data_IF_729659153924
#
_entry.id   IF_729659153924
#
_cell.length_a   1.000
_cell.length_b   1.000
_cell.length_c   1.000
_cell.angle_alpha   90.00
_cell.angle_beta   90.00
_cell.angle_gamma   90.00
#
_symmetry.space_group_name_H-M   'P 1'
#
loop_
_entity.id
_entity.type
_entity.pdbx_description
1 polymer ?
#
# COMPACT_ATOMS: atom_id res chain seq x y z
N UNK A 1 -22.37 -1.43 32.01
CA UNK A 1 -22.82 -0.14 31.57
C UNK A 1 -23.80 -1.33 30.47
N UNK A 2 -25.22 -1.23 30.10
CA UNK A 2 -25.85 -1.86 29.49
C UNK A 2 -25.83 -1.70 28.11
N UNK A 3 -26.75 -1.94 27.28
CA UNK A 3 -26.47 -1.78 25.89
C UNK A 3 -27.62 -0.70 25.51
N UNK A 4 -28.42 -0.54 26.41
CA UNK A 4 -29.05 0.24 26.17
C UNK A 4 -28.42 2.26 26.48
N UNK A 5 -27.52 1.80 27.68
CA UNK A 5 -26.86 3.15 28.28
C UNK A 5 -25.77 3.49 27.08
N UNK A 6 -24.88 2.28 26.10
CA UNK A 6 -24.32 2.59 25.13
C UNK A 6 -24.97 3.42 24.20
N UNK A 7 -26.37 3.30 23.88
CA UNK A 7 -27.46 3.55 22.52
C UNK A 7 -27.58 5.04 23.07
N UNK A 8 -27.74 5.44 24.21
CA UNK A 8 -27.75 6.73 24.74
C UNK A 8 -27.04 7.93 24.70
N UNK A 9 -25.41 6.77 24.79
CA UNK A 9 -23.93 7.62 24.68
C UNK A 9 -23.49 7.75 23.33
N UNK A 10 -24.07 6.68 22.17
CA UNK A 10 -24.15 7.00 20.77
C UNK A 10 -24.94 8.25 20.49
N UNK A 11 -25.55 8.99 20.74
CA UNK A 11 -26.64 10.01 20.43
C UNK A 11 -25.79 11.00 21.49
N UNK A 12 -24.81 11.23 22.49
CA UNK A 12 -24.17 12.31 22.92
C UNK A 12 -23.59 12.99 21.96
N UNK A 13 -23.70 14.37 21.93
CA UNK A 13 -22.70 15.52 21.16
C UNK A 13 -21.36 15.73 21.30
N UNK A 14 -20.84 15.07 22.21
CA UNK A 14 -19.55 14.39 22.14
C UNK A 14 -18.91 13.46 21.55
N UNK A 15 -18.45 13.80 20.68
CA UNK A 15 -18.01 12.63 19.41
C UNK A 15 -16.56 11.57 20.60
N UNK A 16 -16.38 12.13 21.57
CA UNK A 16 -15.84 11.53 22.18
C UNK A 16 -16.29 10.18 23.11
N UNK A 17 -17.75 10.56 23.99
CA UNK A 17 -18.39 9.60 24.40
C UNK A 17 -19.24 8.70 23.18
N UNK A 18 -19.60 9.12 22.38
CA UNK A 18 -19.70 8.16 20.76
C UNK A 18 -18.46 7.54 20.40
N UNK A 19 -17.15 7.61 20.04
CA UNK A 19 -16.03 6.66 20.24
C UNK A 19 -15.94 5.65 21.15
N UNK A 20 -16.10 6.16 22.33
CA UNK A 20 -16.42 5.55 23.71
C UNK A 20 -17.23 4.18 23.55
N UNK A 21 -18.32 4.47 23.33
CA UNK A 21 -19.84 3.67 23.05
C UNK A 21 -19.64 2.54 22.19
N UNK A 22 -18.68 3.13 20.57
CA UNK A 22 -18.11 2.24 20.05
C UNK A 22 -16.96 1.02 20.10
N UNK A 23 -16.26 1.30 21.39
CA UNK A 23 -15.04 0.58 22.28
C UNK A 23 -16.12 -0.36 22.66
N UNK A 24 -17.22 -0.02 23.50
CA UNK A 24 -17.98 -0.70 24.48
C UNK A 24 -19.09 -1.85 24.01
N UNK A 25 -19.52 -1.54 22.46
CA UNK A 25 -20.14 -2.28 21.54
C UNK A 25 -19.34 -3.42 21.61
N UNK A 26 -18.08 -3.61 21.65
CA UNK A 26 -17.16 -5.08 21.12
C UNK A 26 -17.58 -6.38 22.01
N UNK A 27 -18.01 -6.24 23.30
CA UNK A 27 -18.40 -6.78 24.04
C UNK A 27 -20.06 -7.26 24.34
N UNK A 28 -20.74 -6.85 23.13
CA UNK A 28 -22.25 -7.23 22.85
C UNK A 28 -22.08 -7.52 21.41
N UNK A 29 -21.27 -8.45 20.49
CA UNK A 29 -21.53 -8.89 18.89
C UNK A 29 -22.89 -9.11 17.98
N UNK A 30 -23.81 -9.76 19.04
CA UNK A 30 -24.83 -10.03 18.49
C UNK A 30 -26.13 -8.64 18.23
N UNK A 31 -25.69 -7.83 19.14
CA UNK A 31 -26.80 -6.59 19.07
C UNK A 31 -25.59 -5.51 18.03
N UNK A 32 -24.41 -5.30 18.27
CA UNK A 32 -23.38 -4.69 18.08
C UNK A 32 -23.70 -4.24 16.57
N UNK A 33 -23.55 -5.14 15.71
CA UNK A 33 -23.11 -5.23 14.47
C UNK A 33 -23.99 -4.12 13.52
N UNK A 34 -25.39 -4.21 13.40
CA UNK A 34 -25.76 -3.62 12.63
C UNK A 34 -25.68 -1.63 13.41
N UNK A 35 -25.59 -1.82 14.50
CA UNK A 35 -25.49 -0.18 15.07
C UNK A 35 -23.93 0.39 14.64
N UNK A 36 -22.87 -0.17 14.92
CA UNK A 36 -21.89 0.14 14.07
C UNK A 36 -21.62 0.44 12.78
N UNK A 37 -22.50 -0.56 11.77
CA UNK A 37 -22.23 -0.15 10.49
C UNK A 37 -23.41 1.01 10.50
N UNK A 38 -24.53 1.02 10.97
CA UNK A 38 -25.61 2.60 11.00
C UNK A 38 -24.36 3.84 11.19
N UNK A 39 -23.54 3.83 11.80
CA UNK A 39 -22.70 4.48 12.84
C UNK A 39 -21.81 5.00 11.24
N UNK A 40 -21.57 4.36 10.79
CA UNK A 40 -20.62 4.57 9.18
C UNK A 40 -21.25 6.39 8.95
N UNK A 41 -22.72 6.43 8.98
CA UNK A 41 -23.47 7.71 9.21
C UNK A 41 -22.99 9.24 9.97
N UNK A 42 -22.35 8.62 11.21
CA UNK A 42 -21.91 9.67 12.24
C UNK A 42 -21.31 10.98 11.34
N UNK A 43 -21.39 12.19 11.94
CA UNK A 43 -21.12 13.40 11.55
C UNK A 43 -19.24 13.81 11.80
N UNK A 44 -19.09 12.89 12.70
CA UNK A 44 -17.70 12.95 12.76
C UNK A 44 -16.49 11.40 11.99
N UNK A 45 -15.92 12.19 11.37
CA UNK A 45 -14.91 10.85 10.67
C UNK A 45 -14.41 9.76 11.85
N UNK A 46 -13.80 10.74 13.07
CA UNK A 46 -13.56 9.70 14.26
C UNK A 46 -14.28 8.54 14.55
N UNK A 47 -15.30 8.92 14.64
CA UNK A 47 -16.47 7.97 15.08
C UNK A 47 -16.52 6.86 14.43
N UNK A 48 -16.88 7.33 13.47
CA UNK A 48 -16.89 6.10 11.78
C UNK A 48 -15.69 5.18 11.89
N UNK A 49 -14.43 5.78 11.83
CA UNK A 49 -13.23 5.07 11.92
C UNK A 49 -13.16 4.15 13.13
N UNK A 50 -13.55 4.41 14.56
CA UNK A 50 -13.78 3.85 16.03
C UNK A 50 -14.68 2.68 15.43
N UNK A 51 -16.04 2.91 14.43
CA UNK A 51 -17.15 1.71 14.22
C UNK A 51 -16.47 0.65 13.55
N UNK A 52 -15.48 1.32 12.59
CA UNK A 52 -15.13 0.25 11.42
C UNK A 52 -13.82 -0.66 12.23
N UNK A 53 -13.12 -0.16 13.20
CA UNK A 53 -12.61 -0.80 14.15
C UNK A 53 -12.87 -1.39 14.82
N UNK A 54 -14.06 -1.20 15.50
CA UNK A 54 -14.77 -2.07 16.42
C UNK A 54 -15.72 -3.41 15.81
N UNK A 55 -15.79 -2.96 14.60
CA UNK A 55 -16.16 -4.25 13.57
C UNK A 55 -15.38 -5.18 13.58
N UNK A 56 -14.10 -4.85 12.99
CA UNK A 56 -12.97 -5.70 13.11
C UNK A 56 -12.86 -5.83 14.15
N UNK A 57 -12.41 -5.59 15.05
CA UNK A 57 -12.01 -6.04 16.67
C UNK A 57 -13.23 -7.39 17.17
N UNK A 58 -14.66 -6.88 16.33
CA UNK A 58 -15.26 -8.27 16.86
C UNK A 58 -15.34 -9.57 15.50
N UNK A 59 -14.83 -9.11 14.21
CA UNK A 59 -13.91 -10.03 13.86
C UNK A 59 -15.29 -10.80 12.85
N UNK A 60 -14.81 -12.15 12.75
CA UNK A 60 -15.53 -12.66 11.47
C UNK A 60 -16.98 -12.37 11.56
N UNK A 61 -17.48 -12.72 12.91
CA UNK A 61 -19.07 -12.47 12.59
C UNK A 61 -19.45 -11.38 12.06
N UNK A 62 -18.76 -10.42 11.93
CA UNK A 62 -18.42 -8.96 11.21
C UNK A 62 -18.70 -9.02 9.22
N UNK A 63 -18.24 -10.04 8.90
CA UNK A 63 -18.05 -10.16 7.34
C UNK A 63 -19.25 -10.44 6.86
N UNK A 64 -20.42 -11.24 7.25
CA UNK A 64 -21.43 -11.44 6.54
C UNK A 64 -22.03 -9.74 6.19
N UNK A 65 -22.94 -9.43 7.27
CA UNK A 65 -23.31 -8.28 7.05
C UNK A 65 -22.62 -6.94 6.61
N UNK A 66 -21.05 -7.10 6.47
CA UNK A 66 -19.90 -6.12 5.94
C UNK A 66 -20.13 -6.20 4.45
N UNK A 67 -20.42 -8.06 3.52
CA UNK A 67 -20.17 -7.94 2.68
C UNK A 67 -21.59 -7.19 1.69
N UNK A 68 -22.42 -7.60 2.88
CA UNK A 68 -23.95 -7.49 2.39
C UNK A 68 -24.27 -5.98 2.04
N UNK A 69 -23.70 -4.85 2.98
CA UNK A 69 -23.70 -3.70 3.24
C UNK A 69 -22.89 -3.02 1.95
N UNK A 70 -21.43 -3.66 1.67
CA UNK A 70 -20.49 -3.45 0.60
C UNK A 70 -21.55 -3.46 -0.52
N UNK A 71 -22.74 -4.70 -0.65
CA UNK A 71 -23.33 -4.66 -2.14
C UNK A 71 -24.43 -4.20 -2.49
N UNK A 72 -25.27 -4.07 -1.01
CA UNK A 72 -26.41 -3.17 -1.49
C UNK A 72 -26.33 -1.79 -1.10
N UNK A 73 -25.14 -1.14 -0.84
CA UNK A 73 -25.07 0.29 -0.49
C UNK A 73 -24.25 1.21 -1.36
N UNK A 74 -24.88 2.46 -2.07
CA UNK A 74 -24.41 3.08 -3.11
C UNK A 74 -23.23 4.15 -2.29
N UNK A 75 -23.59 4.57 -0.48
CA UNK A 75 -23.25 5.56 -0.43
C UNK A 75 -21.15 5.33 0.06
N UNK A 76 -20.77 5.94 -1.14
CA UNK A 76 -19.26 5.88 -0.64
C UNK A 76 -18.42 6.07 0.30
N UNK A 77 -19.20 6.62 1.27
CA UNK A 77 -18.94 6.90 3.08
C UNK A 77 -18.87 5.59 3.49
N UNK A 78 -19.73 4.94 3.58
CA UNK A 78 -20.31 3.82 4.06
C UNK A 78 -19.04 2.85 3.50
N UNK A 79 -19.29 2.30 2.50
CA UNK A 79 -18.27 1.27 1.48
C UNK A 79 -17.15 1.51 1.88
N UNK A 80 -16.67 2.63 1.85
CA UNK A 80 -15.15 2.97 2.38
C UNK A 80 -14.49 2.65 3.47
N UNK A 81 -15.69 2.76 4.98
CA UNK A 81 -15.39 2.12 5.87
C UNK A 81 -15.76 0.45 6.06
N UNK A 82 -16.80 0.27 5.40
CA UNK A 82 -16.82 -1.18 5.34
C UNK A 82 -15.59 -1.77 4.39
N UNK A 83 -14.39 -1.16 3.34
CA UNK A 83 -13.39 -1.95 2.99
C UNK A 83 -12.46 -1.88 4.11
N UNK A 84 -12.24 -0.80 5.06
CA UNK A 84 -11.45 -1.03 6.33
C UNK A 84 -11.72 -1.63 6.92
N UNK A 85 -12.85 -2.09 7.35
CA UNK A 85 -13.17 -2.61 8.43
C UNK A 85 -12.93 -4.57 7.54
N UNK A 86 -13.16 -4.56 6.75
CA UNK A 86 -12.67 -5.94 5.72
C UNK A 86 -11.08 -6.24 6.20
N UNK A 87 -10.58 -5.24 5.56
CA UNK A 87 -9.10 -5.44 5.71
C UNK A 87 -8.70 -5.79 6.69
N UNK A 88 -8.89 -5.21 7.75
CA UNK A 88 -8.75 -5.72 9.31
C UNK A 88 -9.03 -6.64 9.71
N UNK A 89 -9.90 -6.75 9.48
CA UNK A 89 -10.51 -8.32 9.49
C UNK A 89 -9.50 -9.80 9.12
N UNK A 90 -8.88 -8.79 7.43
CA UNK A 90 -7.74 -9.57 7.27
C UNK A 90 -8.29 -11.19 6.75
N UNK A 91 -9.85 -11.60 6.56
CA UNK A 91 -9.98 -12.58 5.91
C UNK A 91 -9.89 -12.99 4.34
N UNK A 92 -9.50 -13.86 4.13
CA UNK A 92 -9.41 -14.30 2.68
C UNK A 92 -10.63 -14.46 1.97
N UNK A 93 -11.66 -14.76 2.64
CA UNK A 93 -13.24 -14.91 2.36
C UNK A 93 -13.29 -14.36 1.16
N UNK A 94 -13.25 -12.72 1.86
CA UNK A 94 -13.28 -11.78 1.04
C UNK A 94 -12.91 -11.04 0.19
N UNK A 95 -12.14 -11.78 -0.37
CA UNK A 95 -11.21 -11.28 -1.56
C UNK A 95 -12.21 -11.08 -2.76
N UNK A 96 -12.94 -11.93 -3.26
CA UNK A 96 -13.89 -11.70 -3.94
C UNK A 96 -14.57 -10.56 -4.26
N UNK A 97 -15.67 -10.03 -3.24
CA UNK A 97 -16.28 -8.71 -2.78
C UNK A 97 -14.80 -7.77 -3.41
N UNK A 98 -14.12 -7.77 -2.42
CA UNK A 98 -12.91 -6.33 -2.68
C UNK A 98 -12.01 -6.33 -3.94
N UNK A 99 -12.32 -7.49 -4.50
CA UNK A 99 -12.04 -7.74 -6.32
C UNK A 99 -13.41 -7.12 -7.23
N UNK A 100 -13.95 -7.08 -6.79
CA UNK A 100 -15.66 -6.36 -7.77
C UNK A 100 -15.30 -4.86 -7.10
N UNK A 101 -15.37 -4.31 -6.30
CA UNK A 101 -15.01 -3.15 -5.48
C UNK A 101 -13.76 -2.53 -6.05
N UNK A 102 -13.38 -3.08 -7.04
CA UNK A 102 -12.34 -2.54 -8.01
C UNK A 102 -13.05 -1.89 -9.32
N UNK A 103 -14.21 -2.23 -9.72
CA UNK A 103 -14.84 -2.23 -11.11
C UNK A 103 -15.57 -0.65 -10.51
N UNK A 104 -15.61 -0.37 -9.19
CA UNK A 104 -16.44 1.10 -8.45
C UNK A 104 -16.21 2.46 -9.72
N UNK A 105 -17.24 2.43 -9.81
CA UNK A 105 -17.45 3.86 -10.61
C UNK A 105 -16.95 5.61 -9.66
N UNK A 106 -16.89 5.06 -8.36
CA UNK A 106 -16.08 6.10 -7.58
C UNK A 106 -14.79 5.70 -7.29
N UNK A 107 -13.79 6.66 -7.22
CA UNK A 107 -12.36 6.48 -7.36
C UNK A 107 -11.78 6.40 -5.88
N UNK A 108 -12.41 6.95 -5.11
CA UNK A 108 -12.56 6.51 -3.68
C UNK A 108 -12.06 5.01 -3.55
N UNK A 109 -13.48 4.23 -3.98
CA UNK A 109 -13.64 2.57 -3.78
C UNK A 109 -12.66 2.15 -4.55
N UNK A 110 -12.19 1.97 -5.48
CA UNK A 110 -10.84 1.47 -6.55
C UNK A 110 -9.87 1.70 -5.83
N UNK A 111 -9.53 2.72 -5.13
CA UNK A 111 -8.40 3.16 -4.57
C UNK A 111 -8.28 2.31 -2.88
N UNK A 112 -9.15 2.32 -2.29
CA UNK A 112 -9.45 1.94 -1.06
C UNK A 112 -9.14 -0.06 -1.18
N UNK A 113 -10.08 -0.38 -2.25
CA UNK A 113 -10.43 -1.73 -2.58
C UNK A 113 -8.72 -2.21 -3.06
N UNK A 114 -8.17 -1.59 -3.54
CA UNK A 114 -6.53 -1.93 -4.50
C UNK A 114 -5.44 -1.96 -3.38
N UNK A 115 -5.91 -0.94 -2.04
CA UNK A 115 -5.10 -0.34 -0.83
C UNK A 115 -5.39 -1.84 -0.08
N UNK A 116 -6.31 -2.65 0.21
CA UNK A 116 -7.13 -3.60 0.89
C UNK A 116 -6.14 -5.18 0.71
N UNK A 117 -6.47 -5.05 -0.71
CA UNK A 117 -6.37 -6.30 -1.84
C UNK A 117 -4.76 -6.74 -1.61
N UNK A 118 -3.88 -5.36 -1.50
CA UNK A 118 -2.45 -5.37 -1.49
C UNK A 118 -1.91 -5.37 -0.43
N UNK A 119 -2.70 -4.92 0.45
CA UNK A 119 -1.75 -5.13 2.42
C UNK A 119 -2.28 -6.83 2.93
N UNK A 120 -3.51 -6.91 2.24
CA UNK A 120 -4.18 -8.53 2.56
C UNK A 120 -2.81 -9.89 1.68
N UNK A 121 -2.27 -9.36 0.68
CA UNK A 121 -1.58 -9.70 -0.42
C UNK A 121 -2.52 -11.00 -1.25
N UNK A 122 -3.08 -10.83 -1.48
CA UNK A 122 -4.51 -11.64 -2.38
C UNK A 122 -3.69 -11.27 -3.87
N UNK A 123 -3.45 -12.54 -4.04
CA UNK A 123 -2.77 -12.74 -5.36
C UNK A 123 -3.27 -12.89 -6.87
N UNK A 124 -5.43 -13.25 -6.08
CA UNK A 124 -6.14 -13.26 -7.00
C UNK A 124 -6.26 -12.31 -7.71
N UNK A 125 -6.11 -11.37 -7.31
CA UNK A 125 -6.48 -10.00 -7.60
C UNK A 125 -5.31 -9.19 -8.60
N UNK A 126 -4.41 -10.14 -8.56
CA UNK A 126 -3.37 -9.23 -9.66
C UNK A 126 -3.91 -8.37 -10.92
N UNK A 127 -4.52 -9.36 -11.54
CA UNK A 127 -5.06 -9.25 -12.98
C UNK A 127 -5.83 -8.02 -12.94
N UNK A 128 -7.15 -7.75 -11.98
CA UNK A 128 -7.87 -7.12 -11.82
C UNK A 128 -6.95 -5.55 -11.83
N UNK A 129 -5.77 -5.34 -10.43
CA UNK A 129 -5.13 -4.83 -9.79
C UNK A 129 -4.46 -3.76 -11.34
N UNK A 130 -3.74 -4.60 -12.35
CA UNK A 130 -3.12 -4.41 -13.31
C UNK A 130 -3.90 -3.82 -13.96
N UNK A 131 -4.78 -3.61 -14.23
CA UNK A 131 -5.77 -2.48 -15.04
C UNK A 131 -6.22 -1.48 -14.44
N UNK A 132 -5.84 -1.03 -13.11
CA UNK A 132 -5.90 0.11 -12.77
C UNK A 132 -4.46 0.87 -12.44
N UNK A 133 -3.34 0.26 -12.97
CA UNK A 133 -2.49 1.30 -13.33
C UNK A 133 -2.46 2.34 -14.18
N UNK A 134 -3.44 2.35 -15.35
CA UNK A 134 -3.49 3.03 -16.44
C UNK A 134 -5.39 4.08 -15.73
N UNK A 135 -5.71 4.15 -14.43
CA UNK A 135 -6.71 4.21 -13.96
C UNK A 135 -7.02 6.07 -14.08
N UNK A 136 -7.57 6.93 -14.76
CA UNK A 136 -7.92 8.53 -14.60
C UNK A 136 -7.66 9.25 -13.26
N UNK A 137 -7.85 8.74 -12.32
CA UNK A 137 -7.16 9.06 -10.30
C UNK A 137 -6.06 8.57 -10.24
N UNK A 138 -4.80 9.54 -10.32
CA UNK A 138 -3.17 9.36 -9.49
C UNK A 138 -3.74 8.46 -8.11
N UNK A 139 -4.50 8.48 -7.49
CA UNK A 139 -4.41 8.12 -6.11
C UNK A 139 -5.28 6.60 -6.39
N UNK A 140 -5.79 5.95 -7.34
CA UNK A 140 -5.98 4.52 -7.51
C UNK A 140 -4.58 4.07 -8.42
N UNK A 141 -4.11 4.63 -9.36
CA UNK A 141 -2.83 4.06 -10.15
C UNK A 141 -1.38 3.82 -8.88
N UNK A 142 -1.25 5.30 -8.04
CA UNK A 142 -0.79 4.72 -6.90
C UNK A 142 -0.92 3.62 -5.92
N UNK A 143 -2.59 3.65 -5.35
CA UNK A 143 -2.74 2.37 -4.74
C UNK A 143 -2.24 0.85 -5.27
N UNK A 144 -2.99 0.58 -6.51
CA UNK A 144 -2.52 -0.38 -7.44
C UNK A 144 -1.23 -0.79 -7.41
N UNK A 145 -0.12 0.25 -7.95
CA UNK A 145 1.20 0.13 -8.02
C UNK A 145 1.55 -0.51 -6.47
N UNK A 146 1.51 0.44 -5.74
CA UNK A 146 1.84 -0.09 -3.76
C UNK A 146 1.18 -1.97 -3.70
N UNK A 147 -0.21 -1.71 -4.07
CA UNK A 147 -0.74 -3.32 -3.65
C UNK A 147 -0.01 -4.76 -4.52
N UNK A 148 0.10 -4.42 -5.85
CA UNK A 148 1.05 -5.30 -6.92
C UNK A 148 2.32 -5.19 -5.81
N UNK A 149 3.07 -4.44 -5.83
CA UNK A 149 4.14 -4.16 -4.47
C UNK A 149 4.37 -5.40 -3.49
N UNK A 150 3.48 -4.86 -2.77
CA UNK A 150 2.82 -5.33 -1.79
C UNK A 150 2.56 -7.08 -1.92
N UNK A 151 1.89 -7.54 -2.41
CA UNK A 151 1.71 -8.78 -3.42
C UNK A 151 3.07 -9.50 -3.51
N UNK A 152 3.78 -8.42 -4.00
CA UNK A 152 4.80 -9.64 -5.04
C UNK A 152 4.48 -9.75 -6.79
N UNK A 153 3.56 -9.55 -7.11
CA UNK A 153 3.17 -9.61 -7.96
C UNK A 153 3.96 -9.84 -9.29
N UNK A 154 4.77 -10.79 -9.64
CA UNK A 154 5.81 -11.00 -10.78
C UNK A 154 5.20 -10.38 -12.25
N UNK A 155 4.15 -11.19 -12.24
CA UNK A 155 3.51 -10.86 -13.89
C UNK A 155 3.34 -9.25 -13.81
N UNK A 156 3.49 -8.53 -13.27
CA UNK A 156 3.06 -7.46 -13.11
C UNK A 156 4.05 -6.13 -13.61
N UNK A 157 5.18 -6.79 -13.61
CA UNK A 157 6.41 -5.92 -13.78
C UNK A 157 6.37 -5.59 -14.88
N UNK A 158 6.33 -5.43 -15.90
CA UNK A 158 6.26 -5.25 -17.25
C UNK A 158 5.18 -4.10 -16.93
N UNK A 159 4.11 -4.30 -16.92
CA UNK A 159 2.98 -3.55 -16.85
C UNK A 159 3.40 -2.51 -15.77
N UNK A 160 3.86 -2.73 -14.64
CA UNK A 160 4.33 -1.17 -13.92
C UNK A 160 5.23 -0.78 -14.44
N UNK A 161 6.38 -1.20 -15.32
CA UNK A 161 7.18 -0.84 -16.08
C UNK A 161 6.55 0.57 -17.00
N UNK A 162 5.97 -0.06 -17.73
CA UNK A 162 5.11 0.56 -18.75
C UNK A 162 4.19 1.96 -18.36
N UNK A 163 3.51 1.84 -17.30
CA UNK A 163 3.02 3.05 -16.72
C UNK A 163 4.03 3.94 -15.77
N UNK A 164 5.07 3.35 -15.36
CA UNK A 164 6.08 4.12 -15.05
C UNK A 164 6.89 5.03 -15.85
N UNK A 165 6.62 4.76 -17.51
CA UNK A 165 7.16 5.20 -18.51
C UNK A 165 6.10 6.28 -19.11
N UNK A 166 4.93 5.85 -19.03
CA UNK A 166 4.15 6.99 -19.20
C UNK A 166 3.67 8.39 -18.25
N UNK A 167 4.18 8.13 -16.90
CA UNK A 167 3.71 9.14 -16.27
C UNK A 167 4.77 10.01 -16.28
N UNK A 168 4.62 10.94 -17.10
CA UNK A 168 5.65 12.14 -18.23
C UNK A 168 5.18 13.06 -16.87
N UNK A 169 6.65 13.22 -16.36
CA UNK A 169 6.34 14.72 -15.29
C UNK A 169 5.86 13.92 -13.52
N UNK A 170 4.83 13.22 -13.73
CA UNK A 170 4.77 12.20 -11.78
C UNK A 170 5.55 11.80 -11.35
N UNK A 171 6.61 12.69 -11.09
CA UNK A 171 8.00 11.76 -9.91
C UNK A 171 7.59 11.61 -8.98
N UNK A 172 6.27 11.10 -8.46
CA UNK A 172 5.47 10.93 -6.89
C UNK A 172 5.26 9.22 -7.53
N UNK A 173 4.06 9.50 -9.17
CA UNK A 173 4.02 7.88 -9.32
C UNK A 173 5.23 7.41 -9.50
N UNK A 174 6.47 7.83 -10.19
CA UNK A 174 7.76 6.78 -10.86
C UNK A 174 8.47 6.72 -8.86
N UNK A 175 8.31 7.21 -8.76
CA UNK A 175 8.86 6.37 -7.34
C UNK A 175 8.28 5.43 -6.20
N UNK A 176 6.98 5.57 -6.21
CA UNK A 176 6.15 4.84 -5.97
C UNK A 176 6.37 3.29 -6.76
N UNK A 177 6.34 3.36 -8.32
CA UNK A 177 6.48 2.35 -9.20
C UNK A 177 8.20 1.40 -8.94
N UNK A 178 8.89 2.76 -8.67
CA UNK A 178 10.70 2.12 -8.53
C UNK A 178 10.21 0.93 -7.04
N UNK A 179 9.63 1.67 -5.94
CA UNK A 179 9.69 1.05 -4.95
C UNK A 179 8.75 -0.46 -4.91
N UNK A 180 7.62 -0.26 -5.91
CA UNK A 180 7.07 -1.77 -6.05
C UNK A 180 7.64 -2.37 -6.85
N UNK A 181 8.53 -2.46 -8.00
CA UNK A 181 9.05 -3.20 -8.65
C UNK A 181 10.66 -3.32 -7.74
N UNK A 182 11.25 -2.90 -6.72
CA UNK A 182 11.73 -3.34 -5.50
C UNK A 182 11.27 -4.35 -4.90
N UNK A 183 9.84 -4.07 -4.10
CA UNK A 183 9.68 -5.26 -3.48
C UNK A 183 8.98 -6.60 -4.42
N UNK A 184 8.95 -6.52 -5.47
CA UNK A 184 8.54 -7.81 -6.37
C UNK A 184 9.86 -8.40 -7.05
N UNK A 185 10.55 -7.80 -7.35
CA UNK A 185 12.48 -8.01 -7.56
C UNK A 185 13.31 -7.44 -7.42
N UNK A 186 13.54 -7.84 -5.74
CA UNK A 186 14.48 -7.18 -5.33
C UNK A 186 16.41 -7.51 -5.93
N UNK A 187 16.83 -6.56 -6.33
CA UNK A 187 18.11 -6.85 -6.91
C UNK A 187 18.92 -7.44 -5.50
N UNK A 188 20.04 -8.49 -5.98
CA UNK A 188 20.63 -9.11 -5.13
C UNK A 188 21.82 -7.95 -4.12
N UNK A 189 21.73 -7.80 -3.18
CA UNK A 189 22.80 -6.75 -2.36
C UNK A 189 23.66 -7.16 -2.93
N UNK A 190 24.52 -6.12 -3.91
CA UNK A 190 26.09 -6.07 -3.86
C UNK A 190 26.82 -6.10 -2.93
N UNK A 191 26.97 -7.49 -2.38
CA UNK A 191 28.31 -7.55 -1.14
C UNK A 191 29.47 -6.63 -0.99
N UNK A 192 29.16 -5.88 -0.05
CA UNK A 192 30.68 -5.42 0.59
C UNK A 192 31.43 -6.08 -0.20
N UNK A 193 32.45 -5.40 -0.77
CA UNK A 193 33.67 -5.86 -1.06
C UNK A 193 34.89 -6.19 0.07
N UNK A 194 34.32 -7.37 0.95
CA UNK A 194 35.38 -7.46 2.08
C UNK A 194 36.77 -7.68 1.79
N UNK A 195 37.76 -6.91 1.03
CA UNK A 195 39.03 -6.97 0.88
C UNK A 195 39.49 -8.44 1.85
N UNK A 196 39.85 -9.63 1.27
CA UNK A 196 40.66 -10.46 1.76
C UNK A 196 41.64 -10.20 1.38
N UNK A 197 42.67 -9.78 1.97
CA UNK A 197 44.44 -9.95 2.14
C UNK A 197 44.69 -11.21 1.88
N UNK A 198 44.31 -11.43 0.43
CA UNK A 198 45.25 -13.01 0.62
C UNK A 198 47.07 -12.84 0.49
N UNK A 199 47.14 -13.34 1.52
CA UNK A 199 48.72 -13.48 1.55
C UNK A 199 49.46 -14.38 0.42
N UNK A 200 50.53 -13.65 0.18
CA UNK A 200 50.75 -14.49 -1.19
C UNK A 200 51.98 -15.54 -0.51
N UNK A 201 51.53 -17.14 -0.69
CA UNK A 201 52.42 -18.00 -0.84
C UNK A 201 52.94 -18.40 -2.00
N UNK A 202 54.09 -18.48 -2.56
CA UNK A 202 54.92 -18.68 -3.73
C UNK A 202 55.27 -20.49 -3.44
N UNK A 203 54.82 -20.81 -5.00
CA UNK A 203 55.87 -21.72 -5.28
C UNK A 203 55.87 -21.57 -6.56
N UNK A 204 56.98 -21.65 -7.29
CA UNK A 204 57.79 -21.69 -8.52
C UNK A 204 57.39 -23.30 -8.65
N UNK A 205 57.23 -23.58 -10.03
CA UNK A 205 58.44 -23.68 -11.20
C UNK A 205 57.65 -24.59 -12.52
N UNK A 206 58.02 -24.03 -13.64
CA UNK A 206 58.21 -24.80 -14.78
C UNK A 206 56.97 -25.14 -15.44
N UNK A 207 56.15 -24.48 -17.00
CA UNK A 207 57.08 -24.79 -18.11
C UNK A 207 56.10 -25.58 -19.33
N UNK A 208 55.75 -24.93 -20.09
CA UNK A 208 55.79 -25.45 -21.48
C UNK A 208 54.92 -24.56 -22.37
N UNK A 209 55.41 -24.16 -23.63
CA UNK A 209 55.48 -23.13 -24.47
C UNK A 209 54.99 -24.01 -25.70
N UNK A 210 53.95 -23.51 -26.47
CA UNK A 210 53.53 -23.69 -27.76
C UNK A 210 52.69 -22.98 -28.36
N UNK A 211 53.10 -21.55 -29.02
CA UNK A 211 52.63 -21.79 -30.59
C UNK A 211 51.72 -22.05 -31.62
N UNK A 212 50.85 -21.18 -31.46
CA UNK A 212 50.79 -20.56 -32.56
C UNK A 212 49.40 -20.67 -32.85
N UNK A 213 48.43 -19.78 -33.73
CA UNK A 213 48.16 -19.18 -35.30
C UNK A 213 47.46 -18.20 -35.43
N UNK A 214 47.76 -17.60 -36.55
CA UNK A 214 47.31 -16.25 -36.54
C UNK A 214 46.36 -15.90 -37.82
N UNK A 215 45.75 -15.51 -38.07
CA UNK A 215 45.05 -15.26 -39.62
C UNK A 215 43.70 -13.91 -39.31
N UNK A 216 44.11 -12.75 -39.36
CA UNK A 216 43.71 -12.19 -40.74
C UNK A 216 42.78 -12.23 -41.56
N UNK A 217 41.45 -11.35 -41.80
CA UNK A 217 41.65 -10.60 -42.80
C UNK A 217 40.37 -9.74 -42.45
N UNK A 218 40.20 -8.30 -42.50
CA UNK A 218 39.85 -6.95 -43.62
C UNK A 218 38.52 -7.37 -43.93
N UNK A 219 38.05 -6.30 -44.67
CA UNK A 219 38.52 -5.13 -44.28
C UNK A 219 36.71 -4.17 -45.23
N UNK A 220 36.49 -3.32 -45.11
CA UNK A 220 36.03 -1.83 -46.29
C UNK A 220 34.77 -0.66 -45.29
N UNK A 221 35.26 0.83 -45.22
CA UNK A 221 34.96 1.44 -45.90
C UNK A 221 34.10 1.51 -46.30
N UNK A 222 32.71 2.29 -47.06
CA UNK A 222 33.37 4.10 -47.18
C UNK A 222 31.81 4.59 -47.36
N UNK A 223 31.54 6.22 -46.60
CA UNK A 223 31.21 7.11 -47.32
C UNK A 223 30.49 8.08 -46.46
N UNK A 224 30.76 9.46 -46.01
CA UNK A 224 31.16 10.49 -46.78
C UNK A 224 29.49 11.03 -47.15
N UNK A 225 28.47 12.05 -47.04
CA UNK A 225 28.28 13.85 -46.71
C UNK A 225 27.23 13.95 -46.70
N UNK A 226 26.83 15.13 -46.18
CA UNK A 226 27.63 16.79 -45.86
C UNK A 226 26.29 17.82 -45.95
N UNK A 227 26.19 18.49 -45.12
CA UNK A 227 25.43 20.01 -45.15
C UNK A 227 24.34 20.29 -45.53
N UNK A 228 23.13 20.82 -45.06
CA UNK A 228 23.26 22.39 -44.63
C UNK A 228 22.39 22.84 -43.89
N UNK A 229 22.60 23.96 -43.07
CA UNK A 229 22.05 25.19 -42.27
C UNK A 229 20.76 25.45 -43.28
N UNK A 230 19.73 25.81 -42.10
CA UNK A 230 18.67 27.60 -42.16
C UNK A 230 18.49 27.72 -41.25
N UNK A 231 18.37 29.24 -40.58
CA UNK A 231 17.66 29.84 -39.52
C UNK A 231 16.36 30.48 -40.07
N UNK A 232 15.88 30.73 -39.47
CA UNK A 232 14.87 32.27 -39.19
C UNK A 232 13.69 32.08 -37.94
N UNK A 233 14.41 32.63 -36.56
CA UNK A 233 13.86 34.04 -36.12
C UNK A 233 12.25 34.51 -36.88
N UNK A 234 11.77 34.49 -34.71
CA UNK A 234 11.05 35.48 -34.30
C UNK A 234 10.91 35.77 -33.04
N UNK A 235 10.79 37.16 -33.06
CA UNK A 235 11.17 37.95 -31.65
C UNK A 235 9.83 38.74 -30.53
N UNK A 236 9.97 38.18 -28.98
CA UNK A 236 9.84 38.68 -28.59
C UNK A 236 8.22 39.24 -28.12
N UNK A 237 8.13 39.99 -26.94
CA UNK A 237 8.87 40.43 -26.18
C UNK A 237 8.56 40.46 -24.19
N UNK A 238 9.73 40.89 -23.41
CA UNK A 238 9.89 40.74 -21.52
C UNK A 238 9.00 41.77 -21.35
N UNK A 239 8.64 41.00 -19.87
CA UNK A 239 8.28 41.58 -18.22
C UNK A 239 8.61 40.75 -17.25
N UNK A 240 8.71 40.83 -16.32
CA UNK A 240 9.84 42.08 -15.25
C UNK A 240 10.68 41.31 -13.89
N UNK A 241 11.63 41.92 -13.99
CA UNK A 241 12.47 41.33 -13.06
C UNK A 241 12.15 42.18 -11.34
N UNK A 242 11.52 41.71 -10.69
CA UNK A 242 11.60 42.26 -8.93
C UNK A 242 12.51 40.58 -8.31
N UNK A 243 13.22 41.24 -7.38
CA UNK A 243 14.02 40.56 -6.23
C UNK A 243 13.49 40.37 -4.71
N UNK A 244 13.54 39.62 -4.09
CA UNK A 244 14.13 39.10 -3.03
C UNK A 244 13.26 40.00 -1.89
N UNK A 245 13.52 39.82 -0.44
CA UNK A 245 14.60 39.09 0.30
C UNK A 245 13.82 37.48 0.95
N UNK A 246 14.54 36.54 1.66
CA UNK A 246 14.96 35.17 2.31
C UNK A 246 14.43 35.33 3.53
N UNK A 247 13.83 34.45 3.85
CA UNK A 247 13.70 34.08 5.55
C UNK A 247 14.61 32.99 5.77
N UNK A 248 15.41 32.76 6.35
CA UNK A 248 16.12 31.64 6.90
C UNK A 248 15.56 31.51 8.02
N UNK A 249 14.99 30.30 8.81
CA UNK A 249 14.43 29.60 9.72
C UNK A 249 15.35 28.17 9.90
N UNK A 250 16.01 27.88 10.84
CA UNK A 250 17.14 26.97 11.23
C UNK A 250 16.13 26.08 12.45
N UNK A 251 15.90 25.01 12.16
CA UNK A 251 15.65 23.88 13.59
C UNK A 251 16.22 22.57 13.58
N UNK A 252 17.04 22.70 14.47
CA UNK A 252 18.06 21.24 14.96
C UNK A 252 16.73 20.28 14.60
N UNK A 253 17.04 18.81 14.19
CA UNK A 253 16.68 17.49 14.62
C UNK A 253 17.90 16.60 15.30
N UNK A 254 17.37 16.38 16.39
CA UNK A 254 17.93 15.36 17.39
C UNK A 254 17.66 14.08 16.48
N UNK A 255 18.86 13.34 16.59
CA UNK A 255 18.24 11.65 15.55
C UNK A 255 18.20 10.73 17.52
N UNK A 256 17.07 10.44 17.01
CA UNK A 256 16.68 8.58 17.74
C UNK A 256 16.57 8.01 17.22
N UNK A 257 17.05 6.83 16.83
CA UNK A 257 16.84 5.51 16.45
C UNK A 257 15.88 4.60 16.59
N UNK A 258 14.71 4.72 16.05
CA UNK A 258 13.36 3.99 16.10
C UNK A 258 13.77 1.96 15.54
N UNK A 259 13.30 1.67 16.36
CA UNK A 259 13.44 0.48 15.79
C UNK A 259 11.74 0.44 14.96
N UNK A 260 11.65 -0.58 14.06
CA UNK A 260 11.00 -0.51 13.10
C UNK A 260 9.41 -0.77 13.42
N UNK A 261 8.56 -0.37 13.15
CA UNK A 261 6.92 -0.74 13.45
C UNK A 261 6.22 -1.94 12.83
N UNK A 262 6.82 -2.13 12.40
CA UNK A 262 6.05 -3.49 11.20
C UNK A 262 6.24 -4.77 11.74
N UNK A 263 7.42 -4.98 12.24
CA UNK A 263 7.26 -6.78 13.29
C UNK A 263 6.15 -6.53 14.67
N UNK A 264 6.10 -5.61 14.93
CA UNK A 264 5.59 -5.48 16.35
C UNK A 264 4.16 -5.96 16.11
N UNK A 265 3.30 -4.84 15.29
CA UNK A 265 2.16 -4.92 14.81
C UNK A 265 1.61 -6.28 14.69
N UNK A 266 2.41 -7.01 13.95
CA UNK A 266 2.19 -8.70 13.47
C UNK A 266 1.80 -9.74 14.59
N UNK A 267 2.51 -9.49 15.44
CA UNK A 267 2.32 -10.36 16.93
C UNK A 267 1.48 -10.28 18.06
N UNK A 268 1.33 -8.52 17.84
CA UNK A 268 -0.05 -8.33 18.70
C UNK A 268 -1.19 -8.39 18.09
N UNK A 269 -1.49 -8.52 16.63
CA UNK A 269 -2.51 -8.78 16.74
C UNK A 269 -3.08 -10.30 16.47
N UNK A 270 -1.86 -11.59 16.49
CA UNK A 270 -1.84 -12.98 16.63
C UNK A 270 -2.15 -12.98 18.33
N UNK A 271 -1.43 -12.38 19.34
CA UNK A 271 -1.92 -12.15 20.66
C UNK A 271 -3.52 -11.59 21.10
N UNK A 272 -4.09 -10.59 20.20
CA UNK A 272 -5.45 -9.93 20.57
C UNK A 272 -6.41 -11.32 20.07
N UNK A 273 -6.35 -11.89 19.21
CA UNK A 273 -7.08 -13.08 18.39
C UNK A 273 -7.02 -14.10 19.64
N UNK A 274 -5.68 -14.71 20.25
CA UNK A 274 -5.73 -15.43 21.06
C UNK A 274 -6.38 -15.12 22.70
N UNK A 275 -6.21 -13.65 23.02
CA UNK A 275 -7.01 -13.32 23.95
C UNK A 275 -8.57 -13.25 24.14
N UNK A 276 -9.14 -12.79 22.67
CA UNK A 276 -10.59 -12.74 22.42
C UNK A 276 -11.24 -14.02 22.18
N UNK A 277 -10.49 -15.28 22.08
CA UNK A 277 -10.95 -16.40 22.36
C UNK A 277 -10.98 -16.88 23.91
N UNK A 278 -10.18 -16.77 24.83
CA UNK A 278 -10.04 -17.05 25.69
C UNK A 278 -11.22 -16.52 26.61
N UNK A 279 -11.46 -15.07 26.29
CA UNK A 279 -12.76 -14.84 26.75
C UNK A 279 -13.89 -14.88 26.53
N UNK A 280 -13.76 -15.46 25.15
CA UNK A 280 -15.33 -16.19 24.60
C UNK A 280 -15.80 -17.15 25.57
N UNK A 281 -14.42 -18.10 25.42
CA UNK A 281 -14.88 -19.28 25.85
C UNK A 281 -14.71 -19.11 27.61
N UNK A 282 -14.26 -18.46 28.29
CA UNK A 282 -14.76 -17.90 30.00
C UNK A 282 -16.11 -17.40 29.89
N UNK A 283 -16.67 -16.66 29.19
CA UNK A 283 -18.09 -15.96 29.26
C UNK A 283 -19.24 -17.12 28.93
N UNK A 284 -18.87 -18.05 27.99
CA UNK A 284 -19.60 -19.21 27.29
C UNK A 284 -19.47 -20.47 28.47
N UNK A 285 -18.26 -20.57 29.30
CA UNK A 285 -18.55 -21.54 30.71
C UNK A 285 -19.63 -20.98 32.00
N UNK A 286 -19.46 -19.65 32.15
CA UNK A 286 -20.18 -18.88 33.16
C UNK A 286 -21.78 -19.00 32.50
N UNK A 287 -21.88 -19.22 31.59
CA UNK A 287 -23.69 -18.54 31.45
C UNK A 287 -24.00 -20.56 30.93
N UNK A 288 -23.31 -21.22 31.37
CA UNK A 288 -23.77 -23.20 31.64
C UNK A 288 -23.54 -23.89 32.87
N UNK A 289 -23.27 -22.84 34.26
CA UNK A 289 -23.44 -23.16 35.72
C UNK A 289 -24.95 -21.98 35.88
#
# INVERSE_FOLDING_TARGET
MTIEQIKEKLNSEDHNLRIEACEELIEYPDDAIDILIETFHDKNPLVRFQAAKSLSEIGDDSIKPLINTLKDNDDTITQKYVILALKDIANTTVAEELINALDSTDFAIRKFAAKALGEMEVEEATDKIMELLTDDDWGVRTSATKALGDIRATKAIDAIKKARRAATGDKEFKKVANKALKKIDPKPKKGKKTTKKTTKKSETKKTTKKTENKTTSKKSTKKTENKTKTKKSETKPKAKKETKPKAKKTTKKSSTKTTSPKKIAKIDIKKRRILGRKKRLSTLKNRRK
#
